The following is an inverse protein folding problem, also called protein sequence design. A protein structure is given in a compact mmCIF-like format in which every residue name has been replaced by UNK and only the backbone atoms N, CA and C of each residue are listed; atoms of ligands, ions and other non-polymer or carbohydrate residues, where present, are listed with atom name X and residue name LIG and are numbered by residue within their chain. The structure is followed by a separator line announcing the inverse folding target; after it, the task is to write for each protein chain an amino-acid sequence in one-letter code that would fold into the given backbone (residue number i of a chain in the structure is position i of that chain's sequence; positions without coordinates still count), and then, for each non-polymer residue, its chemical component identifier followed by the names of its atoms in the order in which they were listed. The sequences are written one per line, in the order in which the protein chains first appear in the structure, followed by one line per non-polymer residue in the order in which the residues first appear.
data_IF_217016424373
#
_entry.id   IF_217016424373
#
_cell.length_a   1.000
_cell.length_b   1.000
_cell.length_c   1.000
_cell.angle_alpha   90.00
_cell.angle_beta   90.00
_cell.angle_gamma   90.00
#
_symmetry.space_group_name_H-M   'P 1'
#
loop_
_entity.id
_entity.type
_entity.pdbx_description
1 polymer ?
#
# COMPACT_ATOMS: atom_id res chain seq x y z
N UNK A 1 -10.08 2.38 7.04
CA UNK A 1 -9.13 2.04 5.99
C UNK A 1 -10.22 2.12 4.51
N UNK A 2 -10.83 1.45 4.75
CA UNK A 2 -11.30 0.91 3.28
C UNK A 2 -12.37 2.16 2.88
N UNK A 3 -13.07 3.04 3.62
CA UNK A 3 -13.67 3.94 3.15
C UNK A 3 -12.37 5.33 2.72
N UNK A 4 -11.49 5.45 3.80
CA UNK A 4 -10.33 6.52 3.08
C UNK A 4 -9.45 5.86 1.57
N UNK A 5 -9.47 4.68 1.36
CA UNK A 5 -9.41 4.04 0.04
C UNK A 5 -10.30 4.27 -1.01
N UNK A 6 -11.61 3.66 -0.75
CA UNK A 6 -12.85 4.63 -2.03
C UNK A 6 -12.79 5.72 -2.21
N UNK A 7 -12.45 6.40 -1.00
CA UNK A 7 -12.69 7.99 -1.16
C UNK A 7 -11.55 8.67 -2.11
N UNK A 8 -10.39 7.99 -1.77
CA UNK A 8 -9.13 8.35 -2.53
C UNK A 8 -9.52 8.07 -3.97
N UNK A 9 -9.70 7.00 -4.39
CA UNK A 9 -10.13 6.36 -5.78
C UNK A 9 -11.07 6.99 -6.19
N UNK A 10 -12.36 7.30 -6.40
CA UNK A 10 -12.89 8.49 -6.36
C UNK A 10 -12.50 9.63 -6.50
N UNK A 11 -12.04 10.36 -5.72
CA UNK A 11 -11.33 11.47 -6.26
C UNK A 11 -10.24 11.82 -7.44
N UNK A 12 -9.50 10.59 -7.40
CA UNK A 12 -7.97 10.07 -8.13
C UNK A 12 -8.51 10.18 -9.84
N UNK A 13 -9.73 9.66 -9.72
CA UNK A 13 -10.62 9.41 -11.10
C UNK A 13 -11.53 10.10 -11.42
N UNK A 14 -11.76 10.96 -10.57
CA UNK A 14 -12.74 12.45 -10.96
C UNK A 14 -12.55 12.83 -12.07
N UNK A 15 -11.87 13.32 -12.60
CA UNK A 15 -10.53 13.95 -13.68
C UNK A 15 -10.68 13.10 -15.01
N UNK A 16 -9.93 12.14 -14.92
CA UNK A 16 -9.59 11.05 -15.47
C UNK A 16 -9.30 9.60 -14.89
N UNK A 17 -9.92 8.55 -16.17
CA UNK A 17 -9.97 7.07 -15.62
C UNK A 17 -8.57 6.31 -15.32
N UNK A 18 -8.14 6.01 -13.54
CA UNK A 18 -7.26 5.84 -13.34
C UNK A 18 -7.83 4.06 -13.47
N UNK A 19 -7.11 2.75 -13.83
CA UNK A 19 -7.61 1.62 -12.80
C UNK A 19 -7.26 1.45 -11.67
N UNK A 20 -7.70 1.63 -11.09
CA UNK A 20 -7.38 1.01 -9.39
C UNK A 20 -8.74 0.43 -8.93
N UNK A 21 -8.98 -0.94 -10.01
CA UNK A 21 -10.15 -1.77 -9.72
C UNK A 21 -9.78 -2.33 -7.96
N UNK A 22 -8.91 -2.50 -7.50
CA UNK A 22 -8.47 -3.71 -6.34
C UNK A 22 -8.01 -4.62 -6.55
N UNK A 23 -7.65 -4.71 -8.39
CA UNK A 23 -7.02 -6.32 -8.90
C UNK A 23 -5.55 -6.07 -8.11
N UNK A 24 -4.64 -7.20 -8.24
CA UNK A 24 -3.55 -7.25 -8.09
C UNK A 24 -2.82 -6.45 -9.29
N UNK A 25 -3.11 -6.58 -10.92
CA UNK A 25 -2.77 -5.68 -11.72
C UNK A 25 -2.23 -4.09 -11.56
N UNK A 26 -3.59 -3.64 -10.72
CA UNK A 26 -3.85 -2.52 -10.74
C UNK A 26 -2.58 -2.17 -9.49
N UNK A 27 -1.69 -2.43 -8.91
CA UNK A 27 -0.64 -2.25 -8.05
C UNK A 27 0.51 -2.26 -9.17
N UNK A 28 0.96 -2.28 -10.33
CA UNK A 28 1.55 -1.71 -11.38
C UNK A 28 1.57 -0.20 -11.69
N UNK A 29 -0.24 0.47 -11.44
CA UNK A 29 -0.49 1.86 -11.73
C UNK A 29 -0.25 2.24 -10.86
N UNK A 30 -0.04 1.88 -9.25
CA UNK A 30 0.45 2.24 -7.95
C UNK A 30 1.82 2.87 -8.28
N UNK A 31 2.22 2.02 -8.85
CA UNK A 31 4.24 2.35 -9.32
C UNK A 31 4.16 3.02 -9.82
N UNK A 32 3.56 3.08 -10.97
CA UNK A 32 3.45 4.08 -11.97
C UNK A 32 3.02 5.84 -11.55
N UNK A 33 2.23 5.96 -10.48
CA UNK A 33 1.67 6.88 -10.32
C UNK A 33 3.00 7.40 -9.27
N UNK A 34 3.61 6.68 -8.46
CA UNK A 34 4.27 7.06 -7.80
C UNK A 34 5.66 7.49 -8.44
N UNK A 35 5.82 6.56 -9.23
CA UNK A 35 7.14 7.07 -10.59
C UNK A 35 6.68 8.68 -10.89
N UNK A 36 5.53 8.96 -11.16
CA UNK A 36 4.83 10.20 -11.99
C UNK A 36 5.65 11.21 -10.22
N UNK A 37 5.08 10.88 -9.47
CA UNK A 37 5.21 11.66 -8.27
C UNK A 37 6.43 12.31 -8.14
N UNK A 38 7.77 10.99 -8.58
CA UNK A 38 8.49 11.15 -7.82
C UNK A 38 9.41 12.17 -8.89
N UNK A 39 9.06 12.22 -10.48
CA UNK A 39 9.50 13.12 -11.34
C UNK A 39 9.08 14.17 -11.47
N UNK A 40 8.25 14.73 -10.76
CA UNK A 40 7.49 16.28 -10.92
C UNK A 40 7.83 17.23 -9.53
N UNK A 41 8.02 18.08 -9.78
CA UNK A 41 7.73 19.27 -8.82
C UNK A 41 6.77 19.47 -7.98
N UNK A 42 6.43 18.43 -7.31
CA UNK A 42 4.77 18.21 -6.50
C UNK A 42 5.47 18.87 -5.12
N UNK A 43 4.22 19.58 -4.49
CA UNK A 43 4.19 20.73 -3.17
C UNK A 43 4.39 19.39 -2.39
N UNK A 44 5.36 19.00 -1.59
CA UNK A 44 5.27 18.04 -0.61
C UNK A 44 3.92 17.62 0.14
N UNK A 45 2.94 18.83 1.04
CA UNK A 45 1.70 18.27 1.46
C UNK A 45 0.80 17.87 0.81
N UNK A 46 1.28 18.15 -0.64
CA UNK A 46 0.14 17.41 -1.67
C UNK A 46 0.40 16.14 -1.80
N UNK A 47 1.71 15.77 -2.15
CA UNK A 47 1.92 14.39 -2.41
C UNK A 47 1.93 13.33 -0.59
N UNK A 48 2.13 13.86 0.26
CA UNK A 48 1.59 12.83 1.42
C UNK A 48 0.28 12.32 1.54
N UNK A 49 -0.72 13.43 0.88
CA UNK A 49 -1.84 12.74 0.82
C UNK A 49 -2.21 11.74 0.04
N UNK A 50 -1.81 12.12 -1.18
CA UNK A 50 -1.64 11.09 -2.33
C UNK A 50 -1.27 9.96 -1.72
N UNK A 51 0.55 9.62 -1.34
CA UNK A 51 0.71 8.75 -0.47
C UNK A 51 -0.03 7.88 -0.08
N UNK A 52 -0.56 8.66 0.97
CA UNK A 52 -1.45 8.07 1.71
C UNK A 52 -2.58 7.29 1.65
N UNK A 53 -3.08 7.43 0.33
CA UNK A 53 -4.51 7.06 -0.59
C UNK A 53 -3.91 5.84 -0.95
N UNK A 54 -2.65 5.93 -1.89
CA UNK A 54 -2.45 4.73 -2.06
C UNK A 54 -1.54 3.70 -1.34
N UNK A 55 -1.48 3.80 -0.81
CA UNK A 55 -0.98 2.81 0.47
C UNK A 55 -2.34 2.50 1.23
N UNK A 56 -3.12 3.14 1.38
CA UNK A 56 -4.35 2.59 1.85
C UNK A 56 -5.58 1.66 0.44
N UNK A 57 -4.98 2.28 -0.20
CA UNK A 57 -5.69 1.71 -1.38
C UNK A 57 -4.98 -0.21 -1.61
N UNK A 58 -3.58 0.10 -1.72
CA UNK A 58 -2.55 -0.97 -1.33
C UNK A 58 -3.28 -2.66 -0.74
N UNK A 59 -3.39 -1.59 0.75
CA UNK A 59 -3.33 -2.73 2.10
C UNK A 59 -4.88 -2.83 1.64
N UNK A 60 -6.41 -2.73 0.92
CA UNK A 60 -6.84 -3.05 0.37
C UNK A 60 -7.63 -4.16 -0.59
N UNK A 61 -6.20 -3.80 -1.65
CA UNK A 61 -5.89 -5.25 -2.35
C UNK A 61 -5.14 -6.00 -1.86
N UNK A 62 -4.67 -5.89 -0.64
CA UNK A 62 -4.08 -7.36 -0.05
C UNK A 62 -5.09 -7.96 0.92
N UNK A 63 -6.04 -6.99 1.92
CA UNK A 63 -7.08 -7.33 2.50
C UNK A 63 -8.15 -8.10 0.97
N UNK A 64 -8.24 -7.75 -0.02
CA UNK A 64 -9.59 -8.57 -0.81
C UNK A 64 -8.54 -9.60 -1.37
N UNK A 65 -7.47 -9.78 -2.37
CA UNK A 65 -6.77 -10.49 -2.39
C UNK A 65 -5.77 -11.57 -2.45
N UNK A 66 -5.75 -11.56 -0.62
CA UNK A 66 -4.41 -11.75 -0.27
C UNK A 66 -4.89 -12.57 1.29
N UNK A 67 -6.37 -12.13 1.60
CA UNK A 67 -6.98 -12.62 2.90
C UNK A 67 -6.69 -11.71 3.95
N UNK A 68 -5.86 -10.32 3.61
CA UNK A 68 -5.07 -10.13 5.00
C UNK A 68 -6.63 -9.42 5.62
N UNK A 69 -6.09 -8.80 6.78
CA UNK A 69 -7.26 -7.88 7.32
C UNK A 69 -6.57 -6.66 8.02
N UNK A 70 -6.93 -5.45 8.02
CA UNK A 70 -6.30 -4.26 8.76
C UNK A 70 -6.40 -4.64 10.20
N UNK A 71 -5.48 -3.89 10.77
CA UNK A 71 -4.93 -3.94 12.29
C UNK A 71 -4.73 -2.90 12.48
N UNK A 72 -4.79 -1.97 13.57
CA UNK A 72 -3.92 -1.56 14.82
C UNK A 72 -2.30 -1.83 15.12
N UNK A 73 -1.60 -0.70 14.77
CA UNK A 73 -0.07 -1.38 15.47
C UNK A 73 0.03 -1.16 16.97
N UNK A 74 0.63 -1.86 17.60
CA UNK A 74 1.01 -2.23 19.03
C UNK A 74 2.08 -1.00 18.97
N UNK A 75 2.59 -1.17 20.38
CA UNK A 75 3.24 0.52 20.42
C UNK A 75 4.38 0.65 20.23
N UNK A 76 5.27 -1.17 20.23
CA UNK A 76 6.60 -1.21 19.30
C UNK A 76 6.72 -1.15 17.61
N UNK A 77 5.09 -1.30 17.19
CA UNK A 77 5.62 -1.39 15.97
C UNK A 77 5.18 0.15 15.31
N UNK A 78 4.42 0.98 16.29
CA UNK A 78 3.94 2.65 15.59
C UNK A 78 5.16 3.11 15.57
N UNK A 79 6.30 2.71 16.61
CA UNK A 79 7.52 2.96 16.93
C UNK A 79 8.53 2.58 15.64
N UNK A 80 8.60 1.58 15.19
CA UNK A 80 9.29 1.14 13.79
C UNK A 80 8.77 1.26 12.68
N UNK A 81 7.38 1.60 12.36
CA UNK A 81 6.62 1.73 11.41
C UNK A 81 6.46 3.48 11.26
N UNK A 82 6.30 4.55 12.04
CA UNK A 82 5.86 5.75 12.05
C UNK A 82 4.46 5.51 11.23
N UNK A 83 3.62 4.59 11.59
CA UNK A 83 1.99 4.59 11.36
C UNK A 83 1.38 4.40 12.20
N UNK A 84 0.38 4.28 12.23
CA UNK A 84 -0.76 3.49 13.35
C UNK A 84 -1.40 2.08 12.90
N UNK A 85 -1.42 2.25 11.74
CA UNK A 85 -2.34 0.93 11.10
C UNK A 85 -1.33 -0.08 10.10
N UNK A 86 -1.04 -0.98 9.87
CA UNK A 86 -0.95 -1.92 8.53
C UNK A 86 -2.04 -2.96 8.77
N UNK A 87 -1.46 -4.19 7.54
CA UNK A 87 -2.44 -5.41 7.76
C UNK A 87 -1.72 -6.44 8.29
N UNK A 88 -2.62 -7.61 8.39
CA UNK A 88 -2.12 -8.65 8.75
C UNK A 88 -2.11 -10.05 7.92
N UNK A 89 -1.33 -10.78 7.75
CA UNK A 89 -1.85 -11.85 6.80
C UNK A 89 -2.19 -12.74 7.37
N UNK A 90 -2.79 -14.04 6.79
CA UNK A 90 -3.28 -15.11 6.86
C UNK A 90 -2.04 -16.03 8.09
N UNK A 91 -0.76 -15.80 7.74
CA UNK A 91 -0.07 -16.30 8.46
C UNK A 91 0.56 -15.43 9.92
N UNK A 92 -0.38 -14.77 10.29
CA UNK A 92 0.11 -14.33 10.93
C UNK A 92 1.11 -12.56 10.79
N UNK A 93 2.05 -12.52 9.93
CA UNK A 93 2.54 -11.22 9.80
C UNK A 93 2.13 -10.38 9.25
N UNK A 94 2.52 -9.54 10.19
CA UNK A 94 2.30 -7.65 9.99
C UNK A 94 3.05 -7.36 9.07
N UNK A 95 2.62 -6.30 8.26
CA UNK A 95 3.08 -5.40 6.98
C UNK A 95 2.27 -3.94 7.40
N UNK A 96 3.38 -3.24 6.55
CA UNK A 96 2.95 -1.85 6.74
C UNK A 96 2.51 -1.67 4.88
N UNK A 97 1.77 -1.23 4.41
CA UNK A 97 1.50 -1.01 2.88
C UNK A 97 1.52 0.54 2.82
N UNK A 98 0.96 1.20 4.19
CA UNK A 98 1.59 2.89 3.41
C UNK A 98 3.11 3.06 3.55
N UNK A 99 3.56 2.90 4.41
CA UNK A 99 5.16 3.24 4.48
C UNK A 99 5.96 2.06 3.18
N UNK A 100 5.09 1.12 2.77
CA UNK A 100 5.83 0.69 1.68
C UNK A 100 5.80 1.59 0.53
N UNK A 101 4.49 2.14 0.08
CA UNK A 101 4.45 3.11 -1.10
C UNK A 101 4.82 4.32 -0.11
N UNK A 102 5.57 4.69 0.72
CA UNK A 102 6.48 5.93 1.28
C UNK A 102 7.99 5.47 0.35
N UNK A 103 8.30 4.14 0.87
CA UNK A 103 9.36 4.00 0.56
C UNK A 103 9.64 3.55 -0.48
N UNK A 104 8.61 3.35 -1.66
CA UNK A 104 8.37 3.24 -3.32
C UNK A 104 8.96 4.34 -3.57
N UNK A 105 8.24 5.79 -3.10
CA UNK A 105 8.32 7.01 -3.50
C UNK A 105 10.03 7.72 -2.77
N UNK A 106 10.66 7.48 -2.03
CA UNK A 106 11.89 7.81 -1.61
C UNK A 106 12.91 7.12 -2.09
N UNK A 107 12.86 5.50 -2.43
CA UNK A 107 13.69 4.96 -2.95
C UNK A 107 13.95 4.72 -3.88
N UNK A 108 12.65 4.38 -4.34
CA UNK A 108 12.47 3.79 -6.49
C UNK A 108 12.06 2.22 -6.30
N UNK A 109 12.64 1.87 -7.14
CA UNK A 109 11.78 1.41 -8.42
C UNK A 109 11.81 -0.29 -7.19
N UNK A 110 12.90 -0.55 -6.57
CA UNK A 110 13.21 -1.54 -6.17
C UNK A 110 12.36 -1.93 -4.81
N UNK A 111 11.47 -0.71 -4.37
CA UNK A 111 10.46 -0.74 -3.11
C UNK A 111 8.79 -1.16 -3.87
N UNK A 112 9.15 -1.83 -5.12
CA UNK A 112 7.85 -1.77 -6.12
C UNK A 112 6.70 -2.43 -5.13
N UNK A 113 5.46 -2.12 -5.35
CA UNK A 113 4.38 -2.94 -3.87
C UNK A 113 3.43 -4.00 -4.94
N UNK A 114 3.84 -3.77 -6.01
CA UNK A 114 3.55 -4.70 -7.09
C UNK A 114 4.38 -6.31 -6.50
N UNK A 115 5.58 -6.11 -6.74
CA UNK A 115 6.39 -7.35 -6.34
C UNK A 115 6.57 -7.45 -4.23
N UNK A 116 6.27 -6.25 -3.92
CA UNK A 116 6.18 -6.87 -2.52
C UNK A 116 5.08 -7.55 -2.40
N UNK A 117 3.66 -7.31 -3.41
CA UNK A 117 2.44 -8.15 -2.96
C UNK A 117 2.71 -9.96 -3.30
N UNK A 118 3.42 -9.92 -4.31
CA UNK A 118 3.84 -11.37 -5.24
C UNK A 118 4.98 -12.06 -4.18
N UNK A 119 5.92 -11.32 -3.55
CA UNK A 119 6.26 -11.63 -2.18
C UNK A 119 5.60 -12.53 -0.85
N UNK A 120 4.73 -11.95 -0.44
CA UNK A 120 3.60 -12.09 0.31
C UNK A 120 3.44 -14.00 0.14
N UNK A 121 3.03 -13.90 -0.72
CA UNK A 121 2.49 -15.46 -1.04
C UNK A 121 3.68 -16.65 -1.34
N UNK A 122 4.74 -15.95 -1.57
CA UNK A 122 6.19 -17.25 -1.92
C UNK A 122 6.45 -17.93 -0.56
N UNK A 123 6.24 -17.34 0.89
CA UNK A 123 6.74 -17.71 1.93
C UNK A 123 5.40 -17.99 2.97
N UNK A 124 5.10 -19.28 2.38
CA UNK A 124 4.53 -20.52 3.06
C UNK A 124 4.58 -20.20 4.65
N UNK A 125 3.79 -20.33 5.87
CA UNK A 125 4.29 -20.76 7.11
C UNK A 125 4.70 -22.19 6.83
N UNK A 126 5.81 -22.09 7.43
CA UNK A 126 5.97 -23.45 8.77
C UNK A 126 5.60 -23.43 9.33
N UNK A 127 4.41 -23.65 9.57
CA UNK A 127 3.75 -24.49 10.42
C UNK A 127 4.85 -25.86 11.40
N UNK A 128 5.24 -25.63 12.25
CA UNK A 128 6.52 -26.41 12.94
C UNK A 128 5.02 -26.61 13.93
N UNK A 129 5.20 -28.29 13.49
CA UNK A 129 4.13 -28.84 14.30
C UNK A 129 4.67 -29.14 15.36
#
# INVERSE_FOLDING_TARGET
MRQHAGQFVRQITARNRVPLDYSVNSLRVVDFIVDGLRKGESERGRIEHVLFGLGAYTGEVLVRRAGARWVEFDAGQRELFGQPVGVRMPDGRVWNPLGKVVKRFEVGELESVRTFYLQLHGRASRQIA
#
